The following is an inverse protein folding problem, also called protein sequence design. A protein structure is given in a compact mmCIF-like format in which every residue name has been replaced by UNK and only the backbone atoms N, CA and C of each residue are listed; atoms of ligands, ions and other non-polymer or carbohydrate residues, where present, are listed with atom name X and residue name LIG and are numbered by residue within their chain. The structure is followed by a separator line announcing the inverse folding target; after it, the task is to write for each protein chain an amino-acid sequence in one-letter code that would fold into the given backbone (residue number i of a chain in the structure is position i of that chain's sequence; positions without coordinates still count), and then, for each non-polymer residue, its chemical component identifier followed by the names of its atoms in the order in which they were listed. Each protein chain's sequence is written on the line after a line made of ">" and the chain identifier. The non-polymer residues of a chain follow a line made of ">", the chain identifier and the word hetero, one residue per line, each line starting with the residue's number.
data_IF_116378421814
#
_entry.id   IF_116378421814
#
_cell.length_a   1.000
_cell.length_b   1.000
_cell.length_c   1.000
_cell.angle_alpha   90.00
_cell.angle_beta   90.00
_cell.angle_gamma   90.00
#
_symmetry.space_group_name_H-M   'P 1'
#
loop_
_entity.id
_entity.type
_entity.pdbx_description
1 polymer ?
#
# COMPACT_ATOMS: atom_id res chain seq x y z
N UNK A 1 -8.97 -7.53 1.27
CA UNK A 1 -7.87 -6.69 0.92
C UNK A 1 -6.74 -6.08 1.75
N UNK A 2 -7.44 -6.60 3.26
CA UNK A 2 -7.37 -5.63 4.00
C UNK A 2 -5.71 -4.99 4.67
N UNK A 3 -4.72 -5.83 4.26
CA UNK A 3 -3.29 -6.00 3.97
C UNK A 3 -2.97 -4.68 3.08
N UNK A 4 -3.36 -4.07 1.61
CA UNK A 4 -3.19 -3.37 1.43
C UNK A 4 -4.35 -1.71 1.59
N UNK A 5 -5.65 -2.29 1.83
CA UNK A 5 -5.80 -0.82 2.71
C UNK A 5 -5.18 -0.57 4.64
N UNK A 6 -4.41 -1.45 4.86
CA UNK A 6 -3.84 -0.78 6.33
C UNK A 6 -2.33 -0.30 5.95
N UNK A 7 -2.13 -0.22 4.63
CA UNK A 7 -0.18 0.41 4.20
C UNK A 7 -1.24 1.67 3.29
N UNK A 8 -2.53 1.65 2.80
CA UNK A 8 -3.25 2.86 2.09
C UNK A 8 -3.58 3.78 3.36
N UNK A 9 -3.20 3.59 4.73
CA UNK A 9 -3.63 4.66 5.45
C UNK A 9 -2.18 5.62 5.98
N UNK A 10 -1.30 4.76 5.23
CA UNK A 10 -0.06 5.45 5.66
C UNK A 10 0.29 6.29 4.68
N UNK A 11 -0.55 6.23 3.15
CA UNK A 11 -0.76 7.52 2.50
C UNK A 11 -1.09 9.53 2.72
N UNK A 12 -0.39 10.09 2.54
CA UNK A 12 -0.68 11.46 3.15
C UNK A 12 -1.58 12.40 2.48
N UNK A 13 -1.96 11.46 1.16
CA UNK A 13 -2.75 12.08 -0.26
C UNK A 13 -4.36 12.37 -0.01
N UNK A 14 -4.67 13.24 0.06
CA UNK A 14 -6.31 14.05 0.20
C UNK A 14 -6.92 13.81 -1.06
N UNK A 15 -6.85 12.84 -1.85
CA UNK A 15 -7.63 12.36 -3.09
C UNK A 15 -8.06 11.39 -2.70
N UNK A 16 -7.08 10.47 -2.76
CA UNK A 16 -7.07 8.74 -2.20
C UNK A 16 -6.09 8.00 -2.17
N UNK A 17 -6.18 7.72 -1.30
CA UNK A 17 -5.17 6.46 -0.39
C UNK A 17 -5.16 5.27 -0.95
N UNK A 18 -4.41 4.86 -1.59
CA UNK A 18 -4.21 3.62 -2.52
C UNK A 18 -2.37 2.98 -1.57
N UNK A 19 -3.06 1.92 -1.19
CA UNK A 19 -2.34 0.30 -1.05
C UNK A 19 -2.14 -0.46 -1.76
N UNK A 20 -0.77 -1.08 -1.75
CA UNK A 20 -0.92 -1.95 -2.80
C UNK A 20 0.34 -3.08 -2.10
N UNK A 21 0.00 -4.53 -1.93
CA UNK A 21 0.90 -5.70 -1.55
C UNK A 21 1.04 -6.33 -3.12
N UNK A 22 2.41 -6.81 -3.25
CA UNK A 22 3.02 -7.85 -4.21
C UNK A 22 3.04 -9.17 -3.40
N UNK A 23 2.11 -10.47 -3.80
CA UNK A 23 2.14 -11.35 -3.22
C UNK A 23 2.83 -12.64 -4.40
N UNK A 24 3.61 -13.64 -3.86
CA UNK A 24 4.11 -14.41 -4.38
C UNK A 24 4.43 -15.88 -3.82
N UNK A 25 4.04 -16.69 -4.08
CA UNK A 25 3.09 -18.23 -3.34
C UNK A 25 2.29 -18.21 -1.67
N UNK A 26 1.22 -17.03 -2.13
CA UNK A 26 0.55 -16.85 -0.64
C UNK A 26 1.29 -16.19 0.38
N UNK A 27 2.36 -15.40 0.01
CA UNK A 27 3.30 -14.73 0.90
C UNK A 27 3.43 -13.05 0.38
N UNK A 28 3.26 -12.06 1.01
CA UNK A 28 3.89 -10.50 0.70
C UNK A 28 4.95 -10.64 0.53
N UNK A 29 5.42 -10.34 -0.48
CA UNK A 29 7.40 -9.74 -0.97
C UNK A 29 7.37 -8.42 -1.17
N UNK A 30 6.62 -7.66 -1.29
CA UNK A 30 6.64 -5.87 -0.99
C UNK A 30 5.36 -5.52 -1.20
N UNK A 31 5.08 -4.36 -0.17
CA UNK A 31 4.00 -3.59 -0.14
C UNK A 31 4.37 -1.99 -0.38
N UNK A 32 4.05 -1.43 -0.33
CA UNK A 32 3.70 0.23 -0.90
C UNK A 32 2.32 1.15 -1.04
N UNK A 33 2.25 2.49 -0.61
CA UNK A 33 1.45 3.18 -1.31
C UNK A 33 2.10 4.37 -1.83
N UNK A 34 1.06 5.10 -2.19
CA UNK A 34 1.04 6.65 -3.30
C UNK A 34 1.54 7.55 -2.00
N UNK A 35 2.73 8.03 -2.16
CA UNK A 35 3.60 9.18 -1.21
C UNK A 35 4.43 10.17 -2.53
N UNK A 36 4.81 11.57 -2.37
CA UNK A 36 6.03 11.94 -3.19
C UNK A 36 6.95 11.58 -2.45
N UNK A 37 8.30 11.55 -3.49
CA UNK A 37 9.48 11.13 -3.10
C UNK A 37 10.05 11.99 -2.15
N UNK A 38 10.73 11.62 -1.07
CA UNK A 38 11.40 12.47 -0.11
C UNK A 38 12.79 12.59 -0.63
#
# INVERSE_FOLDING_TARGET
>A
MEAAEAFAKCSDSTRSKVGAVLVKRNRIISCGYNALPE
#
